data_IF_229870199834
#
_entry.id   IF_229870199834
#
_cell.length_a   1.000
_cell.length_b   1.000
_cell.length_c   1.000
_cell.angle_alpha   90.00
_cell.angle_beta   90.00
_cell.angle_gamma   90.00
#
_symmetry.space_group_name_H-M   'P 1'
#
loop_
_entity.id
_entity.type
_entity.pdbx_description
1 polymer ?
#
# COMPACT_ATOMS: atom_id res chain seq x y z
N UNK A 1 -20.32 0.66 -27.64
CA UNK A 1 -19.06 1.69 -26.98
C UNK A 1 -19.51 2.75 -27.58
N UNK A 2 -19.98 3.70 -28.57
CA UNK A 2 -20.30 5.10 -28.07
C UNK A 2 -21.90 5.14 -27.52
N UNK A 3 -22.76 4.09 -27.09
CA UNK A 3 -23.75 4.67 -25.96
C UNK A 3 -23.29 4.71 -24.80
N UNK A 4 -22.22 4.14 -24.71
CA UNK A 4 -22.28 4.45 -23.21
C UNK A 4 -21.33 5.56 -22.84
N UNK A 5 -20.51 6.16 -23.52
CA UNK A 5 -19.96 7.88 -24.06
C UNK A 5 -21.19 9.06 -24.01
N UNK A 6 -22.32 8.63 -24.38
CA UNK A 6 -22.93 9.54 -24.82
C UNK A 6 -24.08 9.48 -23.31
N UNK A 7 -24.49 8.71 -22.55
CA UNK A 7 -24.61 8.15 -21.79
C UNK A 7 -24.38 8.87 -20.37
N UNK A 8 -23.07 8.64 -20.48
CA UNK A 8 -22.14 9.41 -19.18
C UNK A 8 -22.12 11.09 -19.92
N UNK A 9 -21.55 11.25 -20.79
CA UNK A 9 -21.54 12.83 -21.31
C UNK A 9 -22.98 13.72 -20.77
N UNK A 10 -24.41 12.89 -20.53
CA UNK A 10 -25.54 13.07 -20.50
C UNK A 10 -25.50 13.66 -18.64
N UNK A 11 -25.08 12.05 -18.09
CA UNK A 11 -24.81 12.21 -16.82
C UNK A 11 -24.20 13.47 -16.18
N UNK A 12 -22.64 13.92 -16.99
CA UNK A 12 -21.55 14.42 -16.49
C UNK A 12 -22.54 16.19 -16.59
N UNK A 13 -23.18 16.21 -17.33
CA UNK A 13 -24.11 17.74 -17.59
C UNK A 13 -25.35 17.98 -17.05
N UNK A 14 -25.63 16.90 -16.25
CA UNK A 14 -26.76 17.11 -15.32
C UNK A 14 -26.39 17.31 -13.87
N UNK A 15 -25.43 16.70 -13.75
CA UNK A 15 -24.26 16.91 -12.47
C UNK A 15 -24.16 18.61 -12.19
N UNK A 16 -23.42 18.70 -13.26
CA UNK A 16 -23.17 20.16 -13.07
C UNK A 16 -24.03 21.47 -13.24
N UNK A 17 -25.33 21.31 -13.38
CA UNK A 17 -26.72 22.45 -13.49
C UNK A 17 -27.48 22.38 -12.23
N UNK A 18 -27.35 21.16 -11.00
CA UNK A 18 -28.44 21.46 -9.95
C UNK A 18 -27.18 21.57 -9.25
N UNK A 19 -28.04 22.47 -8.18
CA UNK A 19 -27.57 23.06 -6.98
C UNK A 19 -26.31 23.79 -6.97
N UNK A 20 -26.49 25.16 -7.37
CA UNK A 20 -25.25 26.08 -6.87
C UNK A 20 -26.21 26.63 -5.73
N UNK A 21 -25.17 26.27 -4.30
CA UNK A 21 -25.06 26.95 -2.94
C UNK A 21 -24.27 26.75 -1.28
N UNK A 22 -24.40 24.99 -1.68
CA UNK A 22 -23.78 24.95 -0.42
C UNK A 22 -22.42 23.69 -0.77
N UNK A 23 -21.50 24.44 -1.90
CA UNK A 23 -20.78 23.75 -2.32
C UNK A 23 -19.25 24.16 -2.21
N UNK A 24 -18.91 24.88 -1.52
CA UNK A 24 -17.64 25.34 -0.96
C UNK A 24 -16.47 24.30 -0.68
N UNK A 25 -17.30 23.50 0.58
CA UNK A 25 -16.29 22.47 1.03
C UNK A 25 -16.47 20.95 0.07
N UNK A 26 -16.96 20.75 -0.27
CA UNK A 26 -17.56 19.62 -1.25
C UNK A 26 -16.71 20.21 -2.09
N UNK A 27 -16.51 20.64 -2.24
CA UNK A 27 -15.84 20.92 -3.78
C UNK A 27 -14.08 20.06 -4.45
N UNK A 28 -13.33 20.83 -2.65
CA UNK A 28 -12.32 20.45 -2.75
C UNK A 28 -12.04 18.67 -2.67
N UNK A 29 -13.23 18.15 -1.43
CA UNK A 29 -12.91 16.73 -1.50
C UNK A 29 -13.77 15.91 -2.85
N UNK A 30 -14.62 16.77 -3.72
CA UNK A 30 -14.95 16.25 -4.90
C UNK A 30 -13.88 16.42 -6.04
N UNK A 31 -13.22 17.39 -6.33
CA UNK A 31 -12.20 17.43 -7.00
C UNK A 31 -10.71 16.71 -6.68
N UNK A 32 -10.66 16.27 -5.93
CA UNK A 32 -9.28 15.15 -5.26
C UNK A 32 -10.15 13.88 -5.52
N UNK A 33 -11.25 13.77 -5.47
CA UNK A 33 -11.75 12.15 -5.65
C UNK A 33 -12.13 11.75 -6.89
N UNK A 34 -12.61 13.38 -7.68
CA UNK A 34 -12.34 13.24 -9.15
C UNK A 34 -11.23 13.53 -9.97
N UNK A 35 -10.27 13.77 -9.38
CA UNK A 35 -8.87 13.84 -9.59
C UNK A 35 -8.10 12.20 -9.59
N UNK A 36 -8.37 11.34 -9.01
CA UNK A 36 -8.13 10.72 -7.69
C UNK A 36 -8.90 9.47 -8.81
N UNK A 37 -10.17 9.79 -9.27
CA UNK A 37 -10.99 8.83 -10.36
C UNK A 37 -10.53 8.69 -11.68
N UNK A 38 -10.13 10.72 -12.08
CA UNK A 38 -9.59 10.46 -13.29
C UNK A 38 -8.11 10.02 -13.61
N UNK A 39 -7.22 10.34 -12.83
CA UNK A 39 -6.06 9.29 -12.59
C UNK A 39 -5.98 7.86 -12.70
N UNK A 40 -7.41 7.40 -12.05
CA UNK A 40 -7.14 5.62 -12.40
C UNK A 40 -8.08 5.02 -13.69
N UNK A 41 -8.69 6.15 -14.41
CA UNK A 41 -9.62 5.66 -15.18
C UNK A 41 -9.18 5.87 -16.54
N UNK A 42 -8.40 6.65 -17.13
CA UNK A 42 -7.74 7.34 -18.19
C UNK A 42 -6.06 7.18 -17.83
N UNK A 43 -5.51 6.69 -18.96
CA UNK A 43 -4.17 6.26 -18.93
C UNK A 43 -3.51 5.23 -18.81
N UNK A 44 -2.84 4.32 -19.95
CA UNK A 44 -1.93 3.59 -19.09
C UNK A 44 -0.82 4.40 -18.97
N UNK A 45 -0.58 5.11 -18.14
CA UNK A 45 0.55 5.77 -17.86
C UNK A 45 1.68 4.64 -17.14
N UNK A 46 2.50 5.04 -17.95
CA UNK A 46 3.83 3.96 -17.18
C UNK A 46 4.73 4.82 -15.99
N UNK A 47 4.21 3.98 -14.85
CA UNK A 47 4.52 4.41 -13.72
C UNK A 47 5.58 4.22 -12.91
N UNK A 48 6.46 5.05 -12.70
CA UNK A 48 7.97 5.22 -12.66
C UNK A 48 8.11 5.72 -11.09
N UNK A 49 8.78 5.11 -10.41
CA UNK A 49 9.52 5.63 -9.52
C UNK A 49 10.46 6.61 -9.81
N UNK A 50 10.33 7.90 -9.28
CA UNK A 50 11.49 8.75 -9.31
C UNK A 50 11.62 9.38 -7.84
N UNK A 51 12.95 9.72 -7.24
CA UNK A 51 12.78 10.95 -6.28
C UNK A 51 12.02 12.08 -7.07
N UNK A 52 10.88 12.53 -6.96
CA UNK A 52 10.75 14.08 -6.78
C UNK A 52 11.21 14.71 -5.48
N UNK A 53 12.50 16.05 -5.65
CA UNK A 53 12.69 16.41 -4.91
C UNK A 53 11.82 17.73 -4.89
N UNK A 54 11.14 18.40 -3.79
CA UNK A 54 10.47 18.73 -3.39
C UNK A 54 9.76 19.96 -4.41
N UNK A 55 10.78 20.28 -5.88
CA UNK A 55 11.06 21.82 -6.30
C UNK A 55 10.60 21.51 -7.67
N UNK A 56 9.98 20.29 -8.03
CA UNK A 56 9.73 19.88 -9.46
C UNK A 56 8.78 20.53 -9.71
N UNK A 57 8.66 21.69 -10.02
CA UNK A 57 7.50 22.69 -11.00
C UNK A 57 7.49 22.70 -12.38
N UNK A 58 6.11 23.09 -12.56
CA UNK A 58 6.24 23.04 -14.79
C UNK A 58 7.49 23.30 -15.56
N UNK A 59 8.01 22.63 -16.34
CA UNK A 59 9.07 22.71 -17.13
C UNK A 59 10.06 22.48 -16.32
N UNK A 60 10.37 21.95 -15.11
CA UNK A 60 11.60 20.79 -14.82
C UNK A 60 11.71 20.03 -15.44
N UNK A 61 13.43 19.69 -15.60
CA UNK A 61 13.85 18.24 -16.06
C UNK A 61 14.38 17.21 -15.08
N UNK A 62 13.80 16.49 -15.07
CA UNK A 62 14.01 15.20 -13.83
C UNK A 62 14.76 14.11 -14.57
N UNK A 63 15.86 13.78 -14.52
CA UNK A 63 16.76 13.00 -15.04
C UNK A 63 16.61 11.76 -13.81
N UNK A 64 16.06 10.56 -14.12
CA UNK A 64 16.47 9.21 -14.17
C UNK A 64 17.71 8.18 -14.59
N UNK A 65 18.12 7.64 -14.02
CA UNK A 65 19.60 7.10 -13.86
C UNK A 65 19.30 5.36 -12.93
N UNK A 66 20.14 4.34 -12.92
CA UNK A 66 19.81 3.29 -12.74
C UNK A 66 19.38 2.20 -13.38
N UNK A 67 18.76 1.30 -12.32
CA UNK A 67 17.52 0.51 -12.63
C UNK A 67 16.32 1.03 -13.17
N UNK A 68 15.66 1.99 -12.97
CA UNK A 68 14.50 3.19 -13.24
C UNK A 68 14.97 3.32 -14.97
N UNK A 69 16.01 4.33 -15.30
CA UNK A 69 16.42 3.95 -16.83
C UNK A 69 17.00 2.70 -17.74
N UNK A 70 17.10 1.71 -17.28
CA UNK A 70 17.23 0.66 -17.63
C UNK A 70 15.88 -0.39 -18.23
N UNK A 71 14.86 -0.16 -16.62
CA UNK A 71 13.38 -0.07 -17.39
C UNK A 71 12.31 0.48 -18.11
N UNK A 72 13.12 2.07 -17.79
CA UNK A 72 12.43 2.66 -19.46
C UNK A 72 12.83 2.89 -20.85
N UNK A 73 14.24 2.75 -20.78
CA UNK A 73 15.15 2.69 -22.31
C UNK A 73 15.23 1.24 -22.90
N UNK A 74 15.45 0.18 -21.69
CA UNK A 74 15.65 -1.17 -22.45
C UNK A 74 14.22 -2.23 -22.46
N UNK A 75 13.76 -2.11 -21.52
CA UNK A 75 12.74 -3.11 -21.48
C UNK A 75 11.65 -2.34 -22.15
N UNK A 76 11.01 -1.10 -21.89
CA UNK A 76 10.18 -0.45 -22.63
C UNK A 76 10.77 0.02 -23.49
N UNK A 77 11.36 0.33 -24.03
CA UNK A 77 11.91 1.28 -24.90
C UNK A 77 11.25 2.69 -25.31
N UNK A 78 11.42 3.71 -24.20
CA UNK A 78 10.62 4.87 -24.49
C UNK A 78 11.38 5.60 -25.18
N UNK A 79 10.73 6.26 -25.98
CA UNK A 79 11.54 7.20 -26.83
C UNK A 79 11.13 8.79 -27.05
N UNK A 80 11.29 10.09 -27.32
CA UNK A 80 11.06 11.18 -27.29
C UNK A 80 9.89 11.32 -27.48
N UNK A 81 9.02 11.97 -26.54
CA UNK A 81 7.50 12.26 -26.71
C UNK A 81 6.87 11.57 -25.83
N UNK A 82 7.29 10.50 -26.05
CA UNK A 82 6.34 9.37 -24.77
C UNK A 82 6.15 10.16 -23.28
N UNK A 83 4.99 9.83 -22.93
CA UNK A 83 4.07 10.24 -21.66
C UNK A 83 4.49 8.92 -20.29
N UNK A 84 4.97 9.58 -19.60
CA UNK A 84 4.98 8.88 -18.14
C UNK A 84 4.33 9.94 -17.13
N UNK A 85 3.99 8.72 -16.06
CA UNK A 85 3.74 9.35 -14.77
C UNK A 85 4.98 8.88 -13.46
N UNK A 86 5.35 10.10 -12.81
CA UNK A 86 6.65 9.96 -11.94
C UNK A 86 5.67 9.98 -10.36
N UNK A 87 6.59 8.90 -9.77
CA UNK A 87 5.91 9.13 -8.41
C UNK A 87 6.91 8.81 -7.24
N UNK A 88 7.08 9.34 -6.16
CA UNK A 88 8.09 9.34 -5.28
C UNK A 88 7.70 8.40 -4.13
N UNK A 89 7.09 7.81 -4.03
CA UNK A 89 6.47 6.68 -3.18
C UNK A 89 5.56 7.32 -1.75
N UNK A 90 5.83 8.60 -1.50
CA UNK A 90 5.41 9.50 -0.49
C UNK A 90 4.18 10.27 -0.86
N UNK A 91 3.29 9.71 -1.50
CA UNK A 91 1.99 10.70 -2.03
C UNK A 91 2.06 11.73 -3.46
N UNK A 92 3.58 11.87 -3.55
CA UNK A 92 3.88 12.77 -4.57
C UNK A 92 3.80 12.51 -6.08
N UNK A 93 3.25 13.13 -7.11
CA UNK A 93 2.67 12.34 -8.76
C UNK A 93 3.40 13.56 -9.25
N UNK A 94 3.30 13.01 -10.74
CA UNK A 94 3.53 14.41 -12.19
C UNK A 94 3.89 13.47 -13.29
N UNK A 95 2.82 14.32 -14.04
CA UNK A 95 2.95 13.97 -15.28
C UNK A 95 3.84 14.43 -16.11
N UNK A 96 4.96 13.66 -16.94
CA UNK A 96 6.02 14.25 -17.47
C UNK A 96 5.83 13.39 -18.79
N UNK A 97 7.06 14.33 -19.76
CA UNK A 97 7.36 13.91 -20.94
C UNK A 97 8.80 13.51 -21.31
N UNK A 98 9.12 12.25 -22.12
CA UNK A 98 10.17 12.08 -22.55
C UNK A 98 10.91 13.23 -23.14
N UNK A 99 12.03 13.52 -23.06
CA UNK A 99 12.85 14.92 -23.68
C UNK A 99 13.92 14.25 -24.59
N UNK A 100 14.55 14.02 -23.46
CA UNK A 100 15.94 13.25 -24.56
C UNK A 100 16.59 11.77 -23.71
N UNK A 101 17.26 11.42 -24.46
CA UNK A 101 17.32 9.96 -23.66
C UNK A 101 19.25 9.61 -23.82
N UNK A 102 20.19 9.72 -22.92
CA UNK A 102 21.26 9.68 -22.82
C UNK A 102 21.94 8.22 -22.65
N UNK A 103 23.31 8.10 -22.79
CA UNK A 103 23.84 6.60 -22.56
C UNK A 103 22.75 6.16 -20.87
N UNK A 104 23.26 6.51 -19.72
CA UNK A 104 23.03 6.48 -19.19
C UNK A 104 22.05 6.92 -17.92
N UNK A 105 21.13 8.03 -18.73
CA UNK A 105 20.19 8.60 -18.12
C UNK A 105 18.72 8.64 -19.24
N UNK A 106 17.43 8.81 -18.90
CA UNK A 106 16.56 9.34 -19.40
C UNK A 106 16.22 10.78 -18.60
N UNK A 107 16.01 11.61 -19.71
CA UNK A 107 15.55 12.70 -19.05
C UNK A 107 13.72 13.26 -19.73
N UNK A 108 13.23 13.82 -18.22
CA UNK A 108 11.77 14.05 -18.88
C UNK A 108 11.32 15.69 -17.95
N UNK A 109 10.71 16.40 -19.14
CA UNK A 109 9.75 17.72 -18.50
C UNK A 109 8.67 17.01 -17.91
N UNK A 110 8.81 18.06 -16.54
CA UNK A 110 6.94 17.92 -15.70
C UNK A 110 6.91 18.79 -16.26
N UNK A 111 5.23 18.00 -17.26
CA UNK A 111 3.97 18.76 -17.74
C UNK A 111 3.45 20.18 -16.79
N UNK A 112 3.52 19.81 -15.22
CA UNK A 112 3.01 20.35 -13.97
C UNK A 112 3.54 20.38 -12.72
N UNK A 113 3.10 20.91 -11.93
CA UNK A 113 3.68 21.21 -10.82
C UNK A 113 3.44 19.67 -9.69
N UNK A 114 4.10 18.92 -8.82
CA UNK A 114 4.00 17.90 -8.13
C UNK A 114 2.29 17.65 -7.49
N UNK A 115 1.47 17.01 -7.81
CA UNK A 115 0.52 17.32 -6.77
C UNK A 115 0.89 16.03 -5.78
N UNK A 116 0.72 16.73 -4.54
CA UNK A 116 0.75 15.60 -3.43
C UNK A 116 -0.45 15.06 -2.85
N UNK A 117 -0.98 13.66 -2.84
CA UNK A 117 -1.96 12.80 -2.18
C UNK A 117 -1.69 12.74 -0.83
N UNK A 118 -2.41 13.18 0.41
CA UNK A 118 -2.37 12.25 1.85
C UNK A 118 -2.20 11.07 1.96
N UNK A 119 -1.82 10.36 2.84
CA UNK A 119 -2.23 8.87 2.77
C UNK A 119 -3.64 8.81 3.49
N UNK A 120 -4.46 7.91 2.80
CA UNK A 120 -6.03 7.98 3.69
C UNK A 120 -5.89 6.63 4.10
N UNK A 121 -6.56 6.77 5.34
CA UNK A 121 -6.27 5.10 6.33
C UNK A 121 -7.67 4.25 5.94
N UNK A 122 -7.95 3.19 6.46
CA UNK A 122 -7.29 3.02 7.59
C UNK A 122 -5.25 2.14 7.57
N UNK A 123 -4.47 2.71 8.64
CA UNK A 123 -3.76 2.03 8.14
C UNK A 123 -3.45 0.89 9.19
N UNK A 124 -2.79 -0.20 8.22
CA UNK A 124 -2.59 -1.19 9.24
C UNK A 124 -1.18 -1.93 8.92
N UNK A 125 -0.29 -2.19 10.12
CA UNK A 125 1.21 -2.99 9.99
C UNK A 125 0.93 -4.16 10.35
N UNK A 126 1.74 -5.13 9.40
CA UNK A 126 1.75 -6.72 9.47
C UNK A 126 3.08 -7.16 10.44
N UNK A 127 3.15 -7.34 11.55
CA UNK A 127 4.19 -7.85 12.02
C UNK A 127 3.92 -9.77 11.81
N UNK A 128 4.98 -10.33 11.05
CA UNK A 128 4.93 -11.80 10.53
C UNK A 128 5.85 -12.44 11.02
N UNK A 129 5.92 -13.55 11.25
CA UNK A 129 7.30 -14.38 11.37
C UNK A 129 7.85 -15.15 10.33
N UNK A 130 8.03 -14.40 9.26
CA UNK A 130 8.50 -15.17 7.83
C UNK A 130 9.93 -14.76 7.68
N UNK A 131 11.06 -14.50 8.95
CA UNK A 131 12.57 -14.31 8.42
C UNK A 131 13.16 -15.67 7.76
N UNK A 132 12.12 -17.37 8.22
CA UNK A 132 12.76 -18.58 8.00
C UNK A 132 12.41 -19.43 6.82
N UNK A 133 10.96 -18.51 6.31
CA UNK A 133 10.48 -18.96 5.59
C UNK A 133 11.37 -19.48 4.06
N UNK A 134 11.36 -20.35 3.43
CA UNK A 134 12.21 -21.11 2.13
C UNK A 134 11.18 -20.74 0.55
N UNK A 135 12.06 -20.82 0.00
CA UNK A 135 11.50 -20.42 -1.63
C UNK A 135 10.50 -19.65 -1.93
N UNK A 136 11.33 -18.32 -1.49
CA UNK A 136 10.26 -17.16 -2.36
C UNK A 136 9.30 -16.34 -1.06
N UNK A 137 8.75 -16.97 -0.08
CA UNK A 137 7.59 -17.06 0.45
C UNK A 137 7.43 -15.92 1.35
N UNK A 138 8.47 -15.46 1.52
CA UNK A 138 8.51 -14.09 2.30
C UNK A 138 8.84 -13.15 1.15
N UNK A 139 9.37 -13.42 0.35
CA UNK A 139 9.20 -12.47 -0.75
C UNK A 139 7.79 -12.00 -1.03
N UNK A 140 6.93 -13.25 -1.38
CA UNK A 140 5.30 -13.19 -1.86
C UNK A 140 4.50 -12.65 -0.75
N UNK A 141 4.87 -12.60 0.57
CA UNK A 141 4.17 -12.07 1.54
C UNK A 141 4.22 -10.84 1.20
N UNK A 142 5.53 -10.04 1.17
CA UNK A 142 5.82 -8.79 0.88
C UNK A 142 5.00 -7.58 -0.24
N UNK A 143 5.04 -8.93 -0.93
CA UNK A 143 4.38 -8.29 -2.64
C UNK A 143 3.10 -8.40 -2.32
N UNK A 144 2.15 -9.00 -1.87
CA UNK A 144 0.83 -9.46 -1.54
C UNK A 144 0.33 -8.53 -0.55
N UNK A 145 1.00 -7.74 0.72
CA UNK A 145 1.18 -6.78 2.00
C UNK A 145 1.13 -5.38 1.15
N UNK A 146 2.00 -4.91 0.20
CA UNK A 146 2.37 -4.39 -0.87
C UNK A 146 1.06 -4.04 -1.49
N UNK A 147 0.41 -5.25 -2.12
CA UNK A 147 -0.58 -4.75 -2.98
C UNK A 147 -1.92 -4.45 -2.23
N UNK A 148 -1.73 -5.50 -1.59
CA UNK A 148 -3.68 -5.16 -0.08
C UNK A 148 -3.08 -3.50 0.31
N UNK A 149 -2.34 -2.59 0.17
CA UNK A 149 -2.32 -1.61 1.21
C UNK A 149 -1.45 -1.42 3.28
N UNK A 150 -0.98 -2.67 3.04
CA UNK A 150 -0.45 -2.25 4.29
C UNK A 150 0.69 -1.29 4.68
N UNK A 151 0.16 -0.68 5.53
CA UNK A 151 1.33 0.55 5.56
C UNK A 151 2.69 0.22 6.13
N UNK A 152 2.81 -0.93 6.86
CA UNK A 152 4.20 -1.53 7.47
C UNK A 152 4.01 -2.82 7.07
N UNK A 153 5.68 -3.95 6.73
CA UNK A 153 5.67 -5.02 7.11
C UNK A 153 6.75 -5.04 8.03
N UNK A 154 6.44 -5.95 9.17
CA UNK A 154 7.52 -6.16 10.68
C UNK A 154 7.82 -7.62 10.23
N UNK A 155 9.24 -7.62 9.65
CA UNK A 155 9.78 -9.52 10.22
C UNK A 155 9.95 -9.51 11.79
N UNK A 156 8.67 -9.85 12.39
CA UNK A 156 8.87 -10.67 13.48
C UNK A 156 9.59 -11.70 14.24
N UNK A 157 10.25 -11.38 15.15
CA UNK A 157 11.31 -12.64 15.89
C UNK A 157 10.48 -13.12 17.04
N UNK A 158 10.52 -14.57 17.27
CA UNK A 158 9.76 -15.13 17.95
C UNK A 158 10.50 -16.81 18.50
N UNK A 159 10.10 -16.59 19.56
CA UNK A 159 10.73 -18.04 19.78
C UNK A 159 11.00 -19.18 19.17
N UNK A 160 10.56 -19.62 18.10
CA UNK A 160 9.92 -20.56 17.09
C UNK A 160 10.62 -20.27 15.78
N UNK A 161 10.90 -18.88 15.49
CA UNK A 161 11.65 -18.36 14.38
C UNK A 161 12.15 -16.82 14.52
N UNK A 162 13.71 -17.43 15.68
CA UNK A 162 14.16 -16.09 16.00
C UNK A 162 15.09 -15.57 15.22
N UNK A 163 15.80 -15.71 14.10
CA UNK A 163 15.92 -14.51 13.18
C UNK A 163 15.64 -14.56 11.48
N UNK A 164 15.86 -13.39 11.05
CA UNK A 164 15.77 -13.68 9.21
C UNK A 164 17.30 -13.10 8.78
N UNK A 165 17.22 -14.13 7.88
CA UNK A 165 18.42 -14.22 7.27
C UNK A 165 19.14 -12.79 6.41
N UNK A 166 20.52 -12.40 6.41
CA UNK A 166 21.04 -11.53 6.71
C UNK A 166 20.64 -10.94 4.73
N UNK A 167 20.91 -10.02 4.43
CA UNK A 167 20.50 -9.13 3.21
C UNK A 167 19.01 -9.23 2.29
N UNK A 168 18.11 -9.70 3.65
CA UNK A 168 16.54 -9.99 3.30
C UNK A 168 16.17 -8.31 2.60
N UNK A 169 16.19 -7.42 3.91
CA UNK A 169 15.56 -5.88 3.80
C UNK A 169 15.78 -5.54 2.52
N UNK A 170 16.80 -5.57 1.94
CA UNK A 170 17.12 -4.88 0.77
C UNK A 170 16.44 -5.25 -0.74
N UNK A 171 16.62 -6.56 -0.25
CA UNK A 171 15.53 -7.90 -1.25
C UNK A 171 13.86 -7.26 -1.21
N UNK A 172 13.77 -6.83 0.16
CA UNK A 172 12.32 -6.86 -0.18
C UNK A 172 11.96 -5.36 -0.10
N UNK A 173 12.88 -4.36 -0.28
CA UNK A 173 12.45 -3.06 -0.46
C UNK A 173 12.46 -3.53 -2.04
N UNK A 174 13.23 -3.94 -1.94
CA UNK A 174 13.08 -4.34 -4.39
C UNK A 174 11.94 -4.49 -4.77
N UNK A 175 10.81 -5.76 -3.69
CA UNK A 175 10.18 -5.97 -3.89
C UNK A 175 9.33 -5.29 -3.70
N UNK A 176 8.90 -4.49 -2.24
CA UNK A 176 7.55 -2.96 -2.51
C UNK A 176 7.80 -2.14 -3.69
N UNK A 177 9.36 -2.00 -4.25
CA UNK A 177 9.71 -0.86 -5.13
C UNK A 177 8.58 -1.35 -6.79
N UNK A 178 8.66 -2.69 -6.97
CA UNK A 178 8.21 -3.52 -7.63
C UNK A 178 6.75 -3.21 -8.01
N UNK A 179 6.07 -4.50 -6.66
CA UNK A 179 4.87 -3.91 -6.19
C UNK A 179 4.04 -2.87 -6.03
N UNK A 180 4.61 -1.95 -5.66
CA UNK A 180 3.77 -0.77 -5.77
C UNK A 180 3.66 0.19 -6.99
N UNK A 181 4.94 -0.02 -7.69
CA UNK A 181 4.23 -0.07 -9.40
C UNK A 181 3.76 -0.70 -9.98
N UNK A 182 3.57 -1.83 -9.46
CA UNK A 182 2.39 -2.97 -10.39
C UNK A 182 1.17 -2.31 -9.62
N UNK A 183 0.45 -2.13 -8.42
CA UNK A 183 -0.53 -1.59 -7.99
C UNK A 183 -0.67 -0.04 -8.34
N UNK A 184 -0.19 0.59 -8.82
CA UNK A 184 -0.12 2.23 -8.56
C UNK A 184 0.13 2.67 -7.08
N UNK A 185 -0.04 2.51 -6.02
CA UNK A 185 0.33 2.97 -5.46
C UNK A 185 1.42 3.72 -4.76
N UNK A 186 0.79 5.23 -4.56
CA UNK A 186 1.16 6.87 -4.35
C UNK A 186 2.28 6.40 -2.91
N UNK A 187 2.12 5.77 -2.07
CA UNK A 187 2.56 5.59 -1.06
C UNK A 187 3.10 4.32 -0.64
N UNK A 188 4.58 3.95 -0.92
CA UNK A 188 5.44 2.84 -0.56
C UNK A 188 5.07 2.38 0.60
N UNK A 189 4.71 1.14 0.86
CA UNK A 189 4.95 -0.20 2.29
C UNK A 189 6.25 0.22 2.96
N UNK A 190 6.51 0.05 3.85
CA UNK A 190 7.53 0.45 5.06
C UNK A 190 8.39 -1.36 5.12
N UNK A 191 9.09 -1.77 4.91
CA UNK A 191 9.96 -2.93 5.76
C UNK A 191 10.62 -2.27 6.67
N UNK A 192 10.39 -2.46 7.83
CA UNK A 192 10.64 -2.08 9.05
C UNK A 192 11.98 -3.50 9.10
N UNK A 193 12.78 -2.59 10.19
CA UNK A 193 13.82 -3.99 10.73
C UNK A 193 13.17 -5.13 11.29
N UNK A 194 14.08 -6.22 11.41
CA UNK A 194 13.33 -7.46 12.31
C UNK A 194 13.22 -6.66 13.74
N UNK A 195 12.08 -7.13 14.55
CA UNK A 195 11.51 -6.87 15.90
C UNK A 195 11.40 -8.07 16.19
N UNK A 196 12.11 -8.39 18.22
CA UNK A 196 11.29 -9.39 18.75
C UNK A 196 9.85 -8.73 19.36
N UNK A 197 9.35 -9.86 19.41
CA UNK A 197 7.95 -10.05 19.85
C UNK A 197 8.00 -9.02 21.35
N UNK A 198 8.72 -8.79 22.23
CA UNK A 198 8.64 -7.73 23.17
C UNK A 198 8.49 -6.53 22.69
N UNK A 199 9.40 -6.53 22.04
CA UNK A 199 9.60 -4.53 21.44
C UNK A 199 8.55 -4.68 20.77
N UNK A 200 7.55 -5.29 19.81
CA UNK A 200 6.77 -4.96 19.15
C UNK A 200 5.13 -4.35 20.09
N UNK A 201 5.58 -5.71 21.41
CA UNK A 201 4.26 -5.61 22.25
C UNK A 201 4.42 -4.25 23.16
N UNK A 202 5.71 -3.98 23.45
CA UNK A 202 6.06 -2.30 23.38
C UNK A 202 5.09 -0.85 23.20
N UNK A 203 4.96 -1.41 21.79
CA UNK A 203 4.47 -0.42 20.91
C UNK A 203 3.36 -0.67 20.86
N UNK A 204 2.49 -1.48 21.43
CA UNK A 204 1.12 -2.02 21.66
C UNK A 204 -0.09 -0.62 22.22
N UNK A 205 0.63 0.41 22.88
CA UNK A 205 -0.44 1.53 23.16
C UNK A 205 -0.43 2.52 22.39
N UNK A 206 0.46 2.65 20.55
CA UNK A 206 0.52 3.00 19.67
C UNK A 206 -0.22 2.62 18.86
N UNK A 207 -1.37 1.56 18.89
CA UNK A 207 -1.69 1.00 17.87
C UNK A 207 -3.72 1.34 18.60
N UNK A 208 -4.49 1.31 18.09
CA UNK A 208 -5.65 1.27 18.35
C UNK A 208 -6.72 0.05 18.35
N UNK A 209 -5.95 -0.86 17.21
CA UNK A 209 -6.02 -1.98 17.93
C UNK A 209 -5.02 -3.46 17.29
N UNK A 210 -4.87 -4.29 17.98
CA UNK A 210 -4.13 -5.40 17.21
C UNK A 210 -4.64 -6.78 17.14
N UNK A 211 -4.46 -7.64 16.78
CA UNK A 211 -5.05 -8.62 15.99
C UNK A 211 -4.21 -9.87 15.83
N UNK A 212 -4.80 -11.23 16.66
CA UNK A 212 -3.50 -11.80 16.53
C UNK A 212 -4.30 -12.90 15.87
N UNK A 213 -3.61 -13.95 14.79
CA UNK A 213 -4.05 -14.81 14.22
C UNK A 213 -3.86 -16.23 14.65
N UNK A 214 -4.90 -16.85 15.27
CA UNK A 214 -5.56 -17.96 16.04
C UNK A 214 -6.43 -18.60 15.23
N UNK A 215 -6.17 -20.22 15.07
CA UNK A 215 -6.92 -20.78 14.97
C UNK A 215 -7.68 -21.62 15.37
N UNK A 216 -7.93 -20.94 16.84
CA UNK A 216 -8.75 -21.33 17.56
C UNK A 216 -9.64 -20.86 18.39
N UNK A 217 -9.69 -19.12 17.54
CA UNK A 217 -10.32 -18.37 18.53
C UNK A 217 -11.42 -18.10 17.34
N UNK A 218 -12.48 -17.20 17.74
CA UNK A 218 -13.80 -16.72 17.14
C UNK A 218 -13.29 -16.20 15.37
N UNK A 219 -14.12 -16.78 14.64
CA UNK A 219 -13.86 -16.19 13.71
C UNK A 219 -14.17 -14.53 13.28
N UNK A 220 -12.66 -14.22 12.58
CA UNK A 220 -12.46 -12.47 12.26
C UNK A 220 -13.70 -11.67 11.95
N UNK A 221 -14.71 -12.01 10.99
CA UNK A 221 -16.11 -11.79 10.51
C UNK A 221 -16.74 -11.23 11.94
N UNK A 222 -16.95 -12.44 12.80
CA UNK A 222 -17.83 -11.79 14.20
C UNK A 222 -16.89 -11.14 15.27
N UNK A 223 -15.58 -11.34 15.21
CA UNK A 223 -14.80 -10.91 16.29
C UNK A 223 -14.40 -9.34 16.06
N UNK A 224 -14.13 -8.96 14.79
CA UNK A 224 -13.64 -7.59 14.76
C UNK A 224 -14.44 -6.46 15.02
N UNK A 225 -13.54 -5.44 15.86
CA UNK A 225 -14.40 -4.30 16.36
C UNK A 225 -14.24 -3.29 15.03
N UNK A 226 -15.53 -2.30 14.81
CA UNK A 226 -15.99 -1.02 13.90
C UNK A 226 -14.25 -0.76 13.71
N UNK A 227 -14.01 -0.63 12.09
CA UNK A 227 -12.90 -0.10 11.52
C UNK A 227 -13.11 1.22 11.35
N UNK A 228 -12.84 2.16 12.03
CA UNK A 228 -12.32 3.36 11.49
C UNK A 228 -11.28 4.29 10.70
N UNK A 229 -12.40 5.23 10.25
CA UNK A 229 -11.07 5.76 9.39
C UNK A 229 -9.40 6.08 9.24
N UNK A 230 -9.38 6.55 10.23
CA UNK A 230 -8.07 7.07 10.61
C UNK A 230 -7.23 5.89 11.88
N UNK A 231 -7.83 4.59 11.64
CA UNK A 231 -7.25 3.45 12.66
C UNK A 231 -5.65 3.44 12.35
N UNK A 232 -5.03 3.03 13.72
CA UNK A 232 -3.77 2.83 13.05
C UNK A 232 -3.77 1.15 14.05
N UNK A 233 -3.80 0.55 13.37
CA UNK A 233 -4.24 -1.15 13.42
C UNK A 233 -2.68 -2.12 13.31
N UNK A 234 -2.55 -3.02 14.22
CA UNK A 234 -1.39 -3.86 13.87
C UNK A 234 -2.54 -5.67 14.13
N UNK A 235 -1.38 -6.31 12.85
CA UNK A 235 -2.09 -7.64 12.89
C UNK A 235 -0.63 -8.44 13.18
N UNK A 236 -0.56 -9.52 14.25
CA UNK A 236 0.45 -10.79 14.38
C UNK A 236 -0.02 -11.56 13.98
N UNK A 237 0.76 -12.43 12.97
CA UNK A 237 0.97 -13.43 12.76
C UNK A 237 2.10 -14.41 12.95
N UNK A 238 2.06 -15.11 13.56
CA UNK A 238 2.83 -16.70 14.19
C UNK A 238 3.99 -17.18 13.21
N UNK A 239 4.43 -17.73 13.76
CA UNK A 239 5.97 -18.64 12.55
C UNK A 239 5.00 -20.46 12.34
N UNK A 240 5.66 -20.70 11.68
CA UNK A 240 5.06 -22.11 11.05
C UNK A 240 4.59 -22.97 12.25
N UNK A 241 5.31 -23.22 13.13
CA UNK A 241 5.21 -23.64 14.87
C UNK A 241 3.79 -22.85 15.36
N UNK A 242 3.35 -22.20 14.98
CA UNK A 242 2.69 -20.91 15.87
C UNK A 242 3.51 -20.34 16.98
N UNK A 243 2.63 -19.61 17.65
CA UNK A 243 3.34 -18.63 19.29
C UNK A 243 3.27 -19.79 20.35
N UNK A 244 4.49 -19.58 21.43
CA UNK A 244 4.31 -20.46 22.76
C UNK A 244 3.43 -20.02 23.34
N UNK A 245 2.80 -20.69 24.14
CA UNK A 245 1.39 -20.20 25.11
C UNK A 245 2.04 -19.22 26.14
N UNK A 246 3.28 -19.03 26.54
CA UNK A 246 3.64 -17.66 27.18
C UNK A 246 3.68 -16.25 26.31
N UNK A 247 3.98 -16.57 24.64
CA UNK A 247 3.99 -15.60 24.09
C UNK A 247 2.76 -15.01 23.49
N UNK A 248 1.66 -16.14 23.61
CA UNK A 248 0.31 -15.75 23.29
C UNK A 248 -0.41 -15.10 24.75
N UNK A 249 -0.31 -15.38 25.32
CA UNK A 249 -0.49 -15.39 27.03
C UNK A 249 0.06 -13.24 26.81
N UNK A 250 1.43 -13.18 26.90
CA UNK A 250 1.84 -11.66 26.45
C UNK A 250 1.29 -11.04 25.75
N UNK A 251 0.74 -11.60 24.26
CA UNK A 251 -0.04 -10.82 23.00
C UNK A 251 -1.02 -10.44 23.62
N UNK A 252 -1.98 -11.43 24.24
CA UNK A 252 -3.18 -10.96 24.92
C UNK A 252 -3.25 -10.47 25.80
N UNK A 253 -2.14 -10.41 26.46
CA UNK A 253 -2.09 -9.48 27.89
C UNK A 253 -1.82 -7.82 27.73
N UNK A 254 -1.34 -7.65 26.25
CA UNK A 254 -0.93 -6.44 25.30
C UNK A 254 -2.20 -5.65 24.88
N UNK A 255 -3.44 -6.43 24.96
CA UNK A 255 -4.45 -5.93 24.27
C UNK A 255 -4.82 -6.51 22.95
N UNK A 256 -4.21 -7.31 22.56
CA UNK A 256 -4.20 -8.28 21.11
C UNK A 256 -5.71 -8.88 21.16
N UNK A 257 -6.19 -8.93 20.45
CA UNK A 257 -8.12 -9.68 19.97
C UNK A 257 -7.34 -10.60 19.24
N UNK A 258 -7.21 -12.27 19.65
CA UNK A 258 -7.14 -13.40 18.86
C UNK A 258 -8.43 -13.16 17.88
N UNK A 259 -8.10 -13.39 16.78
CA UNK A 259 -8.95 -13.72 15.62
C UNK A 259 -9.15 -15.20 14.63
N UNK A 260 -9.94 -15.81 14.21
CA UNK A 260 -9.60 -17.42 13.75
C UNK A 260 -10.34 -17.02 12.03
N UNK A 261 -9.20 -17.24 10.73
CA UNK A 261 -8.98 -17.17 9.26
C UNK A 261 -9.82 -18.11 8.90
N UNK A 262 -11.01 -18.85 9.69
CA UNK A 262 -11.70 -19.70 9.32
C UNK A 262 -10.69 -21.60 9.44
N UNK A 263 -11.79 -22.64 8.93
CA UNK A 263 -11.55 -23.89 9.98
C UNK A 263 -9.57 -24.88 9.55
N UNK A 264 -9.42 -24.10 8.57
CA UNK A 264 -7.89 -24.61 7.75
C UNK A 264 -7.35 -24.36 8.37
N UNK A 265 -5.73 -24.68 8.56
CA UNK A 265 -4.44 -24.68 8.92
C UNK A 265 -3.88 -23.91 7.76
N UNK A 266 -4.03 -22.14 7.66
CA UNK A 266 -3.13 -21.50 6.90
C UNK A 266 -1.76 -21.37 7.17
N UNK A 267 -1.01 -21.26 5.69
CA UNK A 267 0.39 -20.60 6.14
C UNK A 267 0.93 -19.36 6.45
N UNK A 268 1.52 -18.93 7.47
CA UNK A 268 2.38 -17.43 7.48
C UNK A 268 2.09 -16.57 6.27
N UNK A 269 2.25 -16.96 5.32
CA UNK A 269 2.04 -15.73 4.02
C UNK A 269 0.50 -16.22 3.83
N UNK A 270 -0.31 -16.70 4.24
CA UNK A 270 -1.42 -16.95 3.45
C UNK A 270 -2.32 -16.15 4.22
N UNK A 271 -1.98 -16.40 5.71
CA UNK A 271 -2.51 -16.00 7.15
C UNK A 271 -2.54 -14.48 7.22
N UNK A 272 -1.09 -13.92 6.40
CA UNK A 272 -0.92 -12.37 6.87
C UNK A 272 -1.77 -12.24 5.60
N UNK A 273 -2.13 -12.48 4.31
CA UNK A 273 -2.83 -11.95 2.75
C UNK A 273 -4.55 -11.83 3.67
N UNK A 274 -4.97 -12.92 4.09
CA UNK A 274 -5.88 -13.13 4.20
C UNK A 274 -6.84 -11.88 5.22
N UNK A 275 -6.00 -11.92 6.26
CA UNK A 275 -6.40 -11.08 7.74
C UNK A 275 -6.11 -9.94 7.03
N UNK A 276 -4.96 -9.21 6.21
CA UNK A 276 -4.54 -7.66 5.60
C UNK A 276 -6.13 -7.75 4.76
N UNK A 277 -6.29 -8.45 4.08
CA UNK A 277 -7.81 -8.66 2.75
C UNK A 277 -9.02 -8.26 4.08
N UNK A 278 -9.40 -8.88 4.28
CA UNK A 278 -10.48 -8.82 5.33
C UNK A 278 -10.64 -7.69 6.59
N UNK A 279 -9.60 -7.16 6.77
CA UNK A 279 -9.54 -5.52 7.27
C UNK A 279 -9.14 -4.89 6.80
N UNK A 280 -8.95 -4.90 5.82
CA UNK A 280 -9.39 -3.36 4.64
C UNK A 280 -10.73 -3.93 4.02
N UNK A 281 -11.15 -4.50 3.61
CA UNK A 281 -12.38 -4.95 2.70
C UNK A 281 -13.77 -4.41 3.88
N UNK A 282 -13.37 -4.63 5.31
CA UNK A 282 -14.62 -4.73 5.87
C UNK A 282 -14.48 -3.01 6.77
N UNK A 283 -13.10 -2.15 6.38
CA UNK A 283 -13.15 -0.51 6.56
C UNK A 283 -13.78 -0.12 5.20
N UNK A 284 -13.54 -0.36 4.23
CA UNK A 284 -14.21 -0.12 3.08
C UNK A 284 -16.09 0.04 2.81
N UNK A 285 -15.95 -1.35 3.53
CA UNK A 285 -17.90 -1.26 3.60
C UNK A 285 -18.49 -0.31 4.79
N UNK A 286 -17.73 0.32 5.46
CA UNK A 286 -17.92 0.85 6.70
C UNK A 286 -17.83 2.88 6.44
N UNK A 287 -17.05 3.09 5.47
CA UNK A 287 -16.97 4.06 5.28
C UNK A 287 -17.59 4.87 3.79
N UNK A 288 -18.36 3.75 3.10
CA UNK A 288 -19.86 4.11 2.71
C UNK A 288 -21.27 4.20 3.31
N UNK A 289 -20.97 3.67 4.47
CA UNK A 289 -22.50 3.48 5.47
C UNK A 289 -22.26 5.15 6.23
N UNK A 290 -21.68 5.75 6.63
CA UNK A 290 -22.29 7.00 7.40
C UNK A 290 -22.36 8.24 6.70
N UNK A 291 -23.89 8.05 6.06
CA UNK A 291 -24.66 8.88 5.66
C UNK A 291 -25.61 9.07 6.69
#
# INVERSE_FOLDING_TARGET
MMLLVAWYLQCLFLLVNKEFVVLVRRKQKLQESLHVMMVQLVFFALFFFAPLHIHACGGSTISIEGDEFWHMSKVLRLATDDRVELFDGKGGIVEGVVTATSRNSIHITAAGDVFHLSPVGPFWHVAAAFGSLKGGRGDWLIEKCTELGAKSVIPLLSKRSPSVSDGRNDRWNRVVTAATKQCQRLHSMVVRNPMDLSDILAEAGSYEAILLADACATSLGKGLPRVEVDWNGLLLIGPEGDFTEEEKEAIIKAGALPVGLGPRRLRVETAAIAMLSAVTLLGDSQCSTGT
#
